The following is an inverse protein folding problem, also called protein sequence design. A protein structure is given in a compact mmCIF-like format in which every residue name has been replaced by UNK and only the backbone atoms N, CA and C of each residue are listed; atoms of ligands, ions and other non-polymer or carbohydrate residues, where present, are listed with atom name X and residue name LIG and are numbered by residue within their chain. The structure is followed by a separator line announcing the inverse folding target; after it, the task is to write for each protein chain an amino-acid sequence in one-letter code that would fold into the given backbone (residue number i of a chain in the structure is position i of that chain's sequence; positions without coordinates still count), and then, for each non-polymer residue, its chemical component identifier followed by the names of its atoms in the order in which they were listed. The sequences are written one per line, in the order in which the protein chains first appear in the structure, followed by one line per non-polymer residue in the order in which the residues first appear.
data_IF_411328346290
#
_entry.id   IF_411328346290
#
_cell.length_a   1.000
_cell.length_b   1.000
_cell.length_c   1.000
_cell.angle_alpha   90.00
_cell.angle_beta   90.00
_cell.angle_gamma   90.00
#
_symmetry.space_group_name_H-M   'P 1'
#
loop_
_entity.id
_entity.type
_entity.pdbx_description
1 polymer ?
#
# COMPACT_ATOMS: atom_id res chain seq x y z
N UNK A 1 -4.72 11.23 -0.86
CA UNK A 1 -5.27 10.94 -1.90
C UNK A 1 -4.18 9.14 -2.88
N UNK A 2 -5.24 8.55 -3.04
CA UNK A 2 -5.06 7.29 -3.61
C UNK A 2 -4.98 7.28 -5.27
N UNK A 3 -4.01 6.98 -5.90
CA UNK A 3 -4.12 7.06 -7.13
C UNK A 3 -4.20 5.14 -7.63
N UNK A 4 -4.98 4.61 -8.12
CA UNK A 4 -5.32 2.97 -8.36
C UNK A 4 -5.55 2.71 -9.55
N UNK A 5 -5.11 1.75 -9.70
CA UNK A 5 -4.86 1.14 -11.22
C UNK A 5 -6.00 0.08 -11.75
N UNK A 6 -6.29 -0.73 -12.08
CA UNK A 6 -7.52 -1.85 -12.76
C UNK A 6 -6.38 -2.67 -13.75
N UNK A 7 -5.86 -3.52 -12.97
CA UNK A 7 -4.89 -4.54 -13.70
C UNK A 7 -5.72 -6.44 -13.87
N UNK A 8 -4.81 -6.88 -14.93
CA UNK A 8 -5.01 -8.30 -14.76
C UNK A 8 -5.17 -8.70 -13.39
N UNK A 9 -6.07 -10.23 -12.88
CA UNK A 9 -6.02 -10.31 -11.83
C UNK A 9 -4.77 -10.95 -11.65
N UNK A 10 -4.70 -10.69 -9.88
CA UNK A 10 -3.01 -11.46 -9.61
C UNK A 10 -3.29 -11.95 -7.93
N UNK A 11 -2.99 -12.46 -7.66
CA UNK A 11 -2.73 -13.32 -6.30
C UNK A 11 -2.04 -12.45 -4.70
N UNK A 12 -3.23 -12.18 -4.49
CA UNK A 12 -2.33 -11.75 -2.86
C UNK A 12 -1.06 -12.42 -2.26
N UNK A 13 0.19 -11.99 -2.24
CA UNK A 13 0.78 -12.83 -1.65
C UNK A 13 1.79 -11.93 -0.09
N UNK A 14 1.58 -12.53 0.81
CA UNK A 14 1.67 -11.66 2.07
C UNK A 14 3.45 -11.00 2.42
N UNK A 15 3.84 -12.16 1.71
CA UNK A 15 5.70 -11.99 1.62
C UNK A 15 5.70 -10.61 0.96
N UNK A 16 5.54 -10.23 0.29
CA UNK A 16 5.71 -8.54 -0.91
C UNK A 16 4.61 -7.69 0.45
N UNK A 17 4.35 -7.79 1.68
CA UNK A 17 4.13 -6.52 2.37
C UNK A 17 4.77 -6.24 3.02
N UNK A 18 4.80 -4.63 2.98
CA UNK A 18 6.12 -3.49 3.84
C UNK A 18 5.69 -4.09 5.28
N UNK A 19 4.32 -4.88 6.15
CA UNK A 19 4.62 -4.94 7.61
C UNK A 19 5.34 -6.07 7.87
N UNK A 20 5.52 -6.10 9.47
CA UNK A 20 6.41 -7.23 10.07
C UNK A 20 6.02 -8.35 10.20
N UNK A 21 4.43 -8.47 10.28
CA UNK A 21 3.56 -9.31 9.86
C UNK A 21 3.62 -10.25 8.22
N UNK A 22 3.68 -11.42 8.13
CA UNK A 22 4.22 -11.71 6.92
C UNK A 22 3.20 -12.89 6.47
N UNK A 23 1.45 -12.78 7.17
CA UNK A 23 0.65 -13.55 6.58
C UNK A 23 -0.67 -12.43 6.68
N UNK A 24 -1.76 -13.12 5.86
CA UNK A 24 -2.67 -12.30 5.45
C UNK A 24 -3.93 -13.54 5.60
N UNK A 25 -4.82 -12.76 6.04
CA UNK A 25 -5.95 -13.78 6.52
C UNK A 25 -7.06 -13.86 4.31
N UNK A 26 -6.52 -12.75 3.94
CA UNK A 26 -6.34 -13.05 2.50
C UNK A 26 -5.37 -13.76 1.51
N UNK A 27 -4.40 -14.21 2.15
CA UNK A 27 -3.85 -15.27 0.88
C UNK A 27 -4.25 -15.83 0.42
N UNK A 28 -3.63 -16.09 -0.98
CA UNK A 28 -4.00 -16.55 -2.61
C UNK A 28 -5.23 -16.02 -2.79
N UNK A 29 -6.18 -15.27 -2.47
CA UNK A 29 -7.24 -14.38 -2.77
C UNK A 29 -6.74 -13.57 -3.85
N UNK A 30 -7.66 -13.79 -4.89
CA UNK A 30 -7.22 -12.88 -6.15
C UNK A 30 -7.83 -11.19 -6.25
N UNK A 31 -7.60 -10.42 -6.63
CA UNK A 31 -7.72 -9.46 -6.83
C UNK A 31 -7.06 -8.61 -8.55
N UNK A 32 -7.63 -7.45 -8.86
CA UNK A 32 -7.26 -6.80 -9.98
C UNK A 32 -7.34 -5.32 -9.80
N UNK A 33 -6.81 -5.14 -8.32
CA UNK A 33 -6.55 -3.38 -8.25
C UNK A 33 -5.27 -3.73 -7.60
N UNK A 34 -4.59 -2.42 -8.20
CA UNK A 34 -3.18 -2.11 -7.47
C UNK A 34 -2.99 -1.21 -7.19
N UNK A 35 -2.53 -0.02 -6.20
CA UNK A 35 -1.98 1.40 -5.51
C UNK A 35 -1.04 1.46 -5.94
N UNK A 36 -0.90 2.48 -7.16
CA UNK A 36 0.30 2.68 -8.17
C UNK A 36 0.84 4.21 -7.06
N UNK A 37 0.03 5.29 -6.90
CA UNK A 37 0.82 6.02 -6.05
C UNK A 37 -0.14 7.08 -4.91
N UNK A 38 0.90 7.03 -4.06
CA UNK A 38 0.19 7.57 -2.52
C UNK A 38 0.42 8.78 -2.35
N UNK A 39 -0.49 9.61 -2.19
CA UNK A 39 -0.28 10.88 -1.70
C UNK A 39 -0.95 11.66 -0.02
N UNK A 40 0.09 12.34 0.87
CA UNK A 40 -0.47 12.93 1.71
C UNK A 40 0.29 14.09 2.17
N UNK A 41 -0.59 15.30 2.58
CA UNK A 41 -0.69 16.65 2.65
C UNK A 41 0.47 17.11 1.15
N UNK A 42 -0.55 16.68 0.13
CA UNK A 42 -0.40 16.81 -1.36
C UNK A 42 1.41 16.18 -1.70
N UNK A 43 2.00 15.51 -1.22
CA UNK A 43 3.60 15.00 -1.62
C UNK A 43 2.94 13.77 -1.69
N UNK A 44 4.10 13.21 -2.59
CA UNK A 44 3.85 11.70 -3.06
C UNK A 44 4.84 10.92 -1.89
N UNK A 45 4.21 10.02 -1.93
CA UNK A 45 5.21 9.19 -0.70
C UNK A 45 5.85 8.04 -1.47
N UNK A 46 6.88 7.57 -1.23
CA UNK A 46 7.91 6.71 -1.86
C UNK A 46 8.44 5.66 -0.63
N UNK A 47 8.37 4.36 -1.05
CA UNK A 47 8.59 3.55 -0.10
C UNK A 47 9.96 3.40 0.45
N UNK A 48 10.76 3.79 -0.46
CA UNK A 48 12.12 3.78 0.04
C UNK A 48 12.75 4.37 0.85
N UNK A 49 12.05 5.72 1.06
CA UNK A 49 11.83 6.65 1.62
C UNK A 49 11.29 6.26 3.09
N UNK A 50 12.10 6.34 3.76
CA UNK A 50 12.26 5.74 5.41
C UNK A 50 12.15 6.98 6.22
N UNK A 51 11.96 7.90 6.02
CA UNK A 51 12.07 9.22 6.80
C UNK A 51 10.20 9.26 6.83
N UNK A 52 9.27 9.02 8.04
CA UNK A 52 7.90 9.24 8.00
C UNK A 52 7.74 11.22 8.04
N UNK A 53 6.81 11.37 7.19
CA UNK A 53 6.44 12.52 6.70
C UNK A 53 4.96 12.54 7.62
N UNK A 54 4.32 11.95 8.27
CA UNK A 54 3.01 11.84 8.80
C UNK A 54 3.37 12.87 9.97
N UNK A 55 2.30 13.40 10.40
CA UNK A 55 1.90 13.92 11.63
C UNK A 55 0.74 13.27 12.64
N UNK A 56 1.09 13.66 13.64
CA UNK A 56 -0.18 13.21 14.91
C UNK A 56 -1.85 14.46 14.68
N UNK A 57 -2.55 13.99 14.19
CA UNK A 57 -3.74 14.81 13.89
C UNK A 57 -4.37 14.84 15.55
N UNK A 58 -4.58 15.99 16.70
CA UNK A 58 -4.91 16.14 17.54
C UNK A 58 -6.23 16.38 17.28
N UNK A 59 -7.14 16.12 17.89
CA UNK A 59 -8.84 15.92 18.06
C UNK A 59 -9.13 16.72 19.07
#
# INVERSE_FOLDING_TARGET
MLIVDKIPEYQIDSKKFQTKAKYSPFEDFKTSIQIWAVYVGGKKIVIEDKNPMGKIIKN
#
